data_IF_978636845624
#
_entry.id   IF_978636845624
#
_cell.length_a   1.000
_cell.length_b   1.000
_cell.length_c   1.000
_cell.angle_alpha   90.00
_cell.angle_beta   90.00
_cell.angle_gamma   90.00
#
_symmetry.space_group_name_H-M   'P 1'
#
loop_
_entity.id
_entity.type
_entity.pdbx_description
1 polymer ?
#
# COMPACT_ATOMS: atom_id res chain seq x y z
N UNK A 1 15.44 -74.50 71.22
CA UNK A 1 15.11 -75.81 70.19
C UNK A 1 13.37 -75.79 69.90
N UNK A 2 12.67 -74.90 68.73
CA UNK A 2 11.53 -74.59 68.15
C UNK A 2 11.43 -73.58 66.99
N UNK A 3 11.99 -73.65 66.05
CA UNK A 3 10.69 -73.44 64.75
C UNK A 3 10.63 -72.15 64.85
N UNK A 4 10.28 -71.81 63.12
CA UNK A 4 10.17 -72.07 61.77
C UNK A 4 9.65 -70.58 61.09
N UNK A 5 10.98 -70.24 60.08
CA UNK A 5 10.73 -69.68 58.45
C UNK A 5 9.80 -68.63 59.01
N UNK A 6 9.82 -67.42 58.20
CA UNK A 6 10.60 -66.97 56.54
C UNK A 6 10.27 -65.84 55.87
N UNK A 7 11.01 -64.84 55.09
CA UNK A 7 10.74 -64.07 53.96
C UNK A 7 11.30 -62.71 54.04
N UNK A 8 12.55 -62.79 52.78
CA UNK A 8 12.81 -62.26 51.88
C UNK A 8 12.67 -60.55 51.99
N UNK A 9 14.30 -60.29 52.04
CA UNK A 9 14.97 -59.27 51.07
C UNK A 9 14.38 -58.02 50.55
N UNK A 10 15.34 -57.14 51.15
CA UNK A 10 15.51 -55.98 49.75
C UNK A 10 14.60 -54.76 50.39
N UNK A 11 15.29 -53.35 50.87
CA UNK A 11 14.64 -52.11 51.02
C UNK A 11 15.72 -51.18 50.19
N UNK A 12 15.18 -50.70 49.31
CA UNK A 12 15.42 -49.89 47.92
C UNK A 12 16.41 -48.40 48.23
N UNK A 13 17.30 -48.51 47.43
CA UNK A 13 18.15 -47.36 47.22
C UNK A 13 17.13 -46.20 46.56
N UNK A 14 16.84 -45.13 46.96
CA UNK A 14 15.91 -44.06 46.25
C UNK A 14 16.51 -43.22 44.94
N UNK A 15 16.53 -43.86 44.12
CA UNK A 15 16.62 -43.25 42.93
C UNK A 15 16.19 -42.66 42.31
N UNK A 16 16.69 -41.09 42.47
CA UNK A 16 16.18 -39.64 42.54
C UNK A 16 15.94 -39.88 40.72
N UNK A 17 14.41 -39.28 40.61
CA UNK A 17 13.71 -39.54 39.15
C UNK A 17 14.37 -38.09 38.81
N UNK A 18 15.81 -38.03 37.97
CA UNK A 18 15.40 -36.74 37.09
C UNK A 18 14.12 -36.85 36.11
N UNK A 19 12.95 -36.22 36.27
CA UNK A 19 11.83 -35.87 34.77
C UNK A 19 12.93 -35.31 34.10
N UNK A 20 12.86 -35.63 32.71
CA UNK A 20 13.61 -34.81 31.78
C UNK A 20 12.27 -34.27 31.32
N UNK A 21 12.48 -32.86 31.31
CA UNK A 21 11.44 -31.99 30.98
C UNK A 21 11.22 -32.08 29.42
N UNK A 22 10.76 -32.40 28.67
CA UNK A 22 10.08 -33.21 27.22
C UNK A 22 9.20 -31.61 27.01
N UNK A 23 9.44 -30.78 26.85
CA UNK A 23 8.74 -29.53 26.86
C UNK A 23 9.23 -29.20 25.32
N UNK A 24 8.04 -29.70 24.84
CA UNK A 24 8.32 -29.63 23.41
C UNK A 24 6.99 -28.35 22.83
N UNK A 25 8.13 -27.62 21.90
CA UNK A 25 7.03 -25.93 22.23
C UNK A 25 6.02 -26.19 21.04
N UNK A 26 4.97 -25.69 21.29
CA UNK A 26 3.81 -25.41 20.53
C UNK A 26 4.44 -24.18 19.39
N UNK A 27 4.36 -24.29 18.43
CA UNK A 27 4.74 -23.27 17.34
C UNK A 27 3.61 -22.95 16.36
N UNK A 28 3.13 -21.90 16.03
CA UNK A 28 3.13 -21.27 14.56
C UNK A 28 3.89 -21.39 13.37
N UNK A 29 3.72 -21.73 12.25
CA UNK A 29 4.80 -21.65 10.88
C UNK A 29 3.98 -20.61 10.09
N UNK A 30 4.53 -20.57 8.87
CA UNK A 30 4.55 -20.30 7.61
C UNK A 30 3.32 -19.18 7.70
N UNK A 31 4.78 -17.86 7.77
CA UNK A 31 3.83 -16.81 6.71
C UNK A 31 4.26 -16.59 5.70
N UNK A 32 3.21 -16.63 4.77
CA UNK A 32 3.72 -16.34 3.40
C UNK A 32 4.00 -15.11 3.28
N UNK A 33 5.59 -15.14 2.92
CA UNK A 33 6.46 -13.79 2.62
C UNK A 33 6.20 -13.02 1.23
N UNK A 34 4.80 -12.37 1.70
CA UNK A 34 4.39 -11.63 0.22
C UNK A 34 5.80 -10.82 -0.04
N UNK A 35 5.81 -10.27 -1.39
CA UNK A 35 7.18 -9.34 -1.94
C UNK A 35 6.97 -8.39 -1.29
N UNK A 36 5.66 -7.61 -0.86
CA UNK A 36 5.33 -6.64 -0.45
C UNK A 36 5.69 -6.38 1.13
N UNK A 37 5.37 -7.43 1.78
CA UNK A 37 5.71 -7.77 3.40
C UNK A 37 6.77 -8.03 4.11
N UNK A 38 7.15 -7.75 5.31
CA UNK A 38 8.25 -8.67 5.91
C UNK A 38 7.76 -8.96 7.24
N UNK A 39 7.36 -10.49 7.39
CA UNK A 39 6.99 -11.00 8.69
C UNK A 39 7.86 -11.74 9.68
N UNK A 40 7.96 -10.90 10.93
CA UNK A 40 8.71 -11.78 11.69
C UNK A 40 8.21 -11.54 13.26
N UNK A 41 8.59 -12.55 13.94
CA UNK A 41 9.24 -14.14 13.68
C UNK A 41 8.70 -15.12 12.73
N UNK A 42 9.52 -15.84 12.20
CA UNK A 42 8.47 -17.08 10.80
C UNK A 42 7.73 -17.83 11.84
N UNK A 43 8.49 -18.27 13.18
CA UNK A 43 7.70 -19.22 14.30
C UNK A 43 7.80 -18.34 15.59
N UNK A 44 6.38 -18.64 15.99
CA UNK A 44 6.33 -18.23 17.14
C UNK A 44 5.97 -19.63 18.22
N UNK A 45 6.60 -19.79 19.34
CA UNK A 45 6.94 -21.04 20.19
C UNK A 45 6.37 -20.45 21.46
N UNK A 46 5.45 -20.90 22.09
CA UNK A 46 5.06 -21.32 23.43
C UNK A 46 5.41 -22.24 24.53
N UNK A 47 6.31 -22.94 24.14
CA UNK A 47 7.07 -23.75 25.04
C UNK A 47 5.65 -24.58 25.53
N UNK A 48 5.80 -25.30 26.69
CA UNK A 48 5.25 -25.49 27.79
C UNK A 48 4.55 -24.30 28.12
N UNK A 49 2.92 -24.57 28.09
CA UNK A 49 1.77 -23.73 28.86
C UNK A 49 1.38 -24.59 30.43
N UNK A 50 0.94 -23.89 30.74
CA UNK A 50 -0.28 -24.46 32.49
C UNK A 50 -1.88 -23.89 31.92
N UNK A 51 -2.51 -24.66 32.05
CA UNK A 51 -3.91 -24.54 32.12
C UNK A 51 -4.62 -23.23 32.43
N UNK A 52 -4.45 -22.39 31.91
CA UNK A 52 -5.67 -21.06 31.70
C UNK A 52 -4.16 -19.57 32.20
N UNK A 53 -3.27 -20.32 31.23
CA UNK A 53 -2.15 -19.05 31.64
C UNK A 53 -2.66 -18.49 30.37
N UNK A 54 -1.78 -16.95 30.29
CA UNK A 54 -2.10 -16.33 29.41
C UNK A 54 -0.44 -16.53 28.99
N UNK A 55 -0.03 -16.02 27.44
CA UNK A 55 1.33 -16.01 26.92
C UNK A 55 1.13 -15.32 25.89
N UNK A 56 2.15 -13.93 25.98
CA UNK A 56 2.28 -13.48 24.60
C UNK A 56 3.41 -13.82 24.09
N UNK A 57 3.58 -13.18 22.65
CA UNK A 57 4.16 -13.54 21.64
C UNK A 57 4.28 -12.21 20.72
N UNK A 58 5.57 -11.31 20.70
CA UNK A 58 5.10 -10.54 19.29
C UNK A 58 5.21 -11.37 17.54
N UNK A 59 4.41 -10.66 16.50
CA UNK A 59 4.22 -10.91 15.51
C UNK A 59 4.89 -9.42 14.63
N UNK A 60 5.58 -8.94 14.29
CA UNK A 60 5.71 -7.81 13.50
C UNK A 60 5.92 -7.86 12.08
N UNK A 61 4.67 -6.95 11.80
CA UNK A 61 4.40 -7.05 10.05
C UNK A 61 4.89 -5.76 9.36
N UNK A 62 6.09 -5.91 8.49
CA UNK A 62 6.43 -4.45 8.24
C UNK A 62 6.47 -4.10 6.42
N UNK A 63 5.92 -3.37 6.22
CA UNK A 63 6.81 -3.11 4.85
C UNK A 63 7.90 -3.90 4.49
N UNK A 64 8.46 -4.54 3.38
CA UNK A 64 9.20 -5.18 2.66
C UNK A 64 9.89 -3.79 1.96
N UNK A 65 11.74 -4.75 2.22
CA UNK A 65 12.51 -3.61 1.43
C UNK A 65 12.45 -2.84 -0.05
N UNK A 66 11.89 -4.30 -0.64
CA UNK A 66 11.31 -3.70 -1.99
C UNK A 66 9.90 -2.75 -1.91
N UNK A 67 8.57 -2.85 -1.06
CA UNK A 67 8.05 -1.73 -1.23
C UNK A 67 8.60 -0.24 -0.84
N UNK A 68 9.45 -0.37 0.64
CA UNK A 68 9.79 0.85 0.60
C UNK A 68 10.99 1.53 -0.28
N UNK A 69 11.78 1.03 -0.97
CA UNK A 69 11.86 1.45 -2.44
C UNK A 69 11.30 1.67 -3.55
N UNK A 70 10.39 1.30 -3.36
CA UNK A 70 9.22 1.29 -4.76
C UNK A 70 9.09 2.58 -4.68
N UNK A 71 9.07 3.56 -6.01
CA UNK A 71 8.43 5.17 -5.71
C UNK A 71 7.19 5.50 -6.05
N UNK A 72 6.50 4.03 -6.18
CA UNK A 72 4.94 3.96 -6.67
C UNK A 72 4.00 3.43 -6.01
N UNK A 73 4.53 2.58 -4.82
CA UNK A 73 3.67 1.90 -4.06
C UNK A 73 3.75 3.19 -2.73
N UNK A 74 2.77 2.98 -2.14
CA UNK A 74 2.03 3.41 -1.33
C UNK A 74 1.54 2.95 0.32
N UNK A 75 0.45 1.99 -0.08
CA UNK A 75 -0.45 1.12 1.32
C UNK A 75 -0.13 -0.15 0.89
N UNK A 76 -0.50 -0.64 2.07
CA UNK A 76 -0.35 -2.54 1.55
C UNK A 76 -1.65 -2.47 2.50
N UNK A 77 -2.75 -3.45 2.23
CA UNK A 77 -3.48 -3.38 3.62
C UNK A 77 -3.48 -5.09 3.41
N UNK A 78 -3.54 -5.61 4.42
CA UNK A 78 -3.41 -7.02 4.51
C UNK A 78 -4.48 -7.98 5.86
N UNK A 79 -4.21 -9.35 5.85
CA UNK A 79 -5.08 -10.10 6.89
C UNK A 79 -4.23 -10.99 7.12
N UNK A 80 -4.61 -11.01 8.56
CA UNK A 80 -3.48 -12.35 9.50
C UNK A 80 -5.30 -13.38 9.42
N UNK A 81 -5.04 -14.23 9.01
CA UNK A 81 -6.21 -15.81 9.05
C UNK A 81 -5.12 -17.00 9.98
N UNK A 82 -6.44 -17.53 10.67
CA UNK A 82 -5.73 -19.09 11.53
C UNK A 82 -5.69 -20.57 10.77
N UNK A 83 -4.84 -21.00 10.70
CA UNK A 83 -4.80 -22.11 9.64
C UNK A 83 -5.31 -23.29 10.46
N UNK A 84 -5.50 -24.58 10.13
CA UNK A 84 -5.43 -26.52 10.96
C UNK A 84 -4.04 -26.59 10.70
N UNK A 85 -2.74 -26.76 11.42
CA UNK A 85 -1.51 -26.84 11.09
C UNK A 85 -1.54 -28.58 10.85
N UNK A 86 -0.55 -28.52 9.59
CA UNK A 86 -0.53 -30.27 9.69
C UNK A 86 0.95 -30.30 10.13
N UNK A 87 0.64 -31.74 10.51
CA UNK A 87 2.15 -32.13 10.81
C UNK A 87 3.30 -31.89 9.58
N UNK A 88 3.09 -32.46 8.26
CA UNK A 88 4.62 -32.17 7.87
C UNK A 88 3.90 -31.25 6.91
N UNK A 89 5.25 -29.96 6.27
CA UNK A 89 4.53 -29.07 5.90
C UNK A 89 4.78 -28.87 4.66
N UNK A 90 3.62 -29.14 3.68
CA UNK A 90 3.53 -29.29 2.40
C UNK A 90 1.93 -28.57 2.17
N UNK A 91 2.21 -28.14 0.76
CA UNK A 91 0.94 -27.50 0.24
C UNK A 91 -0.38 -28.72 0.03
N UNK A 92 0.26 -29.89 -0.08
CA UNK A 92 -1.01 -31.35 0.16
C UNK A 92 -1.51 -31.48 0.85
N UNK A 93 -0.56 -31.40 2.82
CA UNK A 93 -0.70 -31.66 4.23
C UNK A 93 -1.65 -30.27 4.27
N UNK A 94 -1.32 -28.94 3.94
CA UNK A 94 -2.32 -28.35 4.37
C UNK A 94 -3.90 -27.87 3.46
N UNK A 95 -3.69 -28.23 2.38
CA UNK A 95 -5.24 -28.79 1.87
C UNK A 95 -6.21 -29.67 2.32
N UNK A 96 -5.60 -30.63 3.08
CA UNK A 96 -5.63 -31.66 3.47
C UNK A 96 -6.11 -31.56 5.11
N UNK A 97 -5.28 -30.93 5.58
CA UNK A 97 -6.05 -30.84 7.14
C UNK A 97 -7.03 -29.18 7.27
N UNK A 98 -6.91 -28.65 6.18
CA UNK A 98 -8.04 -27.54 5.90
C UNK A 98 -9.73 -28.32 5.51
N UNK A 99 -9.07 -29.49 5.15
CA UNK A 99 -10.50 -30.19 4.93
C UNK A 99 -10.92 -31.31 6.32
N UNK A 100 -9.81 -32.08 6.62
CA UNK A 100 -10.03 -32.78 7.47
C UNK A 100 -9.28 -32.16 8.87
N UNK A 101 -9.66 -31.14 9.55
CA UNK A 101 -8.62 -30.40 10.59
C UNK A 101 -8.88 -31.98 12.29
N UNK A 102 -9.82 -33.10 11.99
CA UNK A 102 -9.29 -33.87 13.44
C UNK A 102 -8.72 -34.76 13.22
N UNK A 103 -8.22 -35.13 11.97
CA UNK A 103 -7.09 -36.27 11.48
C UNK A 103 -5.51 -36.08 12.04
N UNK A 104 -5.40 -35.99 13.52
CA UNK A 104 -4.71 -36.00 14.47
C UNK A 104 -3.05 -36.87 13.82
N UNK A 105 -3.38 -37.71 13.28
CA UNK A 105 -2.30 -38.22 12.11
C UNK A 105 -1.34 -37.61 11.79
N UNK A 106 -1.81 -37.13 10.72
CA UNK A 106 -1.61 -36.05 10.20
C UNK A 106 -1.37 -34.54 10.37
N UNK A 107 -2.91 -33.79 11.04
CA UNK A 107 -2.60 -32.92 11.92
C UNK A 107 -2.49 -32.59 13.54
N UNK A 108 -2.03 -31.26 12.99
CA UNK A 108 -1.94 -30.81 15.32
C UNK A 108 -3.43 -30.26 15.15
N UNK A 109 -3.91 -30.74 16.82
CA UNK A 109 -4.84 -30.60 17.25
C UNK A 109 -4.78 -28.82 17.39
N UNK A 110 -6.12 -28.40 17.11
CA UNK A 110 -5.98 -26.88 16.80
C UNK A 110 -5.41 -26.28 17.43
N UNK A 111 -4.62 -25.01 18.12
CA UNK A 111 -4.58 -24.00 18.34
C UNK A 111 -5.08 -22.66 18.21
N UNK A 112 -5.67 -22.90 17.00
CA UNK A 112 -6.08 -21.81 16.29
C UNK A 112 -7.72 -20.57 17.92
N UNK A 113 -8.19 -21.59 17.66
CA UNK A 113 -9.37 -20.82 18.42
C UNK A 113 -8.62 -20.30 19.62
N UNK A 114 -7.60 -20.39 20.61
CA UNK A 114 -6.82 -19.58 21.44
C UNK A 114 -5.95 -18.75 21.55
N UNK A 115 -5.90 -18.22 20.13
CA UNK A 115 -4.46 -17.77 19.34
C UNK A 115 -5.33 -16.32 19.47
N UNK A 116 -5.51 -15.18 20.30
CA UNK A 116 -5.92 -13.87 19.92
C UNK A 116 -4.56 -12.98 18.53
N UNK A 117 -4.97 -12.16 18.66
CA UNK A 117 -4.26 -10.79 17.50
C UNK A 117 -4.64 -10.02 17.91
N UNK A 118 -3.72 -8.82 18.84
CA UNK A 118 -3.95 -7.80 19.44
C UNK A 118 -2.94 -7.14 18.92
N UNK A 119 -3.19 -5.56 17.88
CA UNK A 119 -2.43 -4.88 17.23
C UNK A 119 -1.89 -4.02 18.49
N UNK A 120 -1.00 -3.18 17.72
CA UNK A 120 -0.51 -2.19 18.57
C UNK A 120 -1.63 -0.84 18.55
N UNK A 121 -2.41 -0.51 18.27
CA UNK A 121 -3.61 0.11 17.42
C UNK A 121 -2.70 1.89 17.25
N UNK A 122 -1.28 1.62 16.45
CA UNK A 122 -0.84 3.10 15.89
C UNK A 122 -0.68 2.62 14.60
N UNK A 123 -1.11 2.93 13.65
CA UNK A 123 -2.00 4.41 13.62
C UNK A 123 -3.56 3.31 13.90
N UNK A 124 -4.44 3.79 14.24
CA UNK A 124 -6.00 3.40 14.88
C UNK A 124 -6.80 3.19 13.23
N UNK A 125 -6.18 1.90 12.79
CA UNK A 125 -6.49 1.19 11.29
C UNK A 125 -6.30 -0.38 11.86
N UNK A 126 -6.02 -1.08 12.45
CA UNK A 126 -5.95 -2.41 12.50
C UNK A 126 -6.85 -2.67 13.07
N UNK A 127 -7.58 -3.98 12.97
CA UNK A 127 -8.52 -4.69 13.76
C UNK A 127 -8.21 -6.31 14.49
N UNK A 128 -8.28 -5.96 15.19
CA UNK A 128 -7.53 -7.25 16.51
C UNK A 128 -9.22 -8.71 16.17
N UNK A 129 -8.53 -9.60 16.90
CA UNK A 129 -9.51 -10.88 17.47
C UNK A 129 -9.08 -10.96 18.45
N UNK A 130 -10.14 -11.49 19.56
CA UNK A 130 -9.95 -12.01 20.95
C UNK A 130 -9.30 -13.07 20.64
N UNK A 131 -9.31 -14.15 21.54
CA UNK A 131 -8.91 -15.38 21.73
C UNK A 131 -10.46 -15.91 22.33
N UNK A 132 -10.57 -17.60 22.17
CA UNK A 132 -11.83 -18.03 22.22
C UNK A 132 -13.21 -17.57 21.05
N UNK A 133 -12.37 -17.62 20.04
CA UNK A 133 -13.23 -17.84 18.68
C UNK A 133 -13.18 -18.75 17.62
N UNK A 134 -14.47 -18.69 16.66
CA UNK A 134 -14.20 -19.75 15.22
C UNK A 134 -12.92 -19.20 14.52
N UNK A 135 -12.26 -20.13 14.33
CA UNK A 135 -11.23 -19.31 13.50
C UNK A 135 -11.35 -19.60 11.90
N UNK A 136 -12.50 -20.31 11.76
CA UNK A 136 -13.22 -20.45 10.37
C UNK A 136 -14.41 -19.09 10.03
N UNK A 137 -14.94 -18.76 11.11
CA UNK A 137 -15.65 -17.36 10.93
C UNK A 137 -14.85 -15.78 10.60
N UNK A 138 -16.09 -15.50 9.42
CA UNK A 138 -15.37 -14.26 8.68
C UNK A 138 -14.59 -13.48 9.81
N UNK A 139 -15.70 -13.02 11.00
CA UNK A 139 -15.67 -12.11 12.20
C UNK A 139 -13.86 -12.66 12.41
N UNK A 140 -13.29 -13.50 12.43
CA UNK A 140 -12.28 -13.98 13.49
C UNK A 140 -10.90 -13.89 12.52
N UNK A 141 -10.88 -12.86 11.11
CA UNK A 141 -9.50 -12.26 10.25
C UNK A 141 -9.32 -10.82 11.10
N UNK A 142 -8.03 -10.64 11.36
CA UNK A 142 -7.02 -9.67 11.99
C UNK A 142 -6.90 -9.13 10.57
N UNK A 143 -7.26 -7.61 10.63
CA UNK A 143 -6.92 -6.94 9.50
C UNK A 143 -5.54 -5.70 10.09
N UNK A 144 -4.98 -5.36 8.92
CA UNK A 144 -4.11 -3.99 9.21
C UNK A 144 -3.42 -3.69 7.81
N UNK A 145 -3.44 -2.16 8.14
CA UNK A 145 -2.91 -1.49 6.90
C UNK A 145 -1.80 -0.52 6.92
N UNK A 146 -0.68 -0.76 6.25
CA UNK A 146 1.18 0.20 6.41
C UNK A 146 0.45 0.79 5.20
N UNK A 147 1.05 1.95 5.52
CA UNK A 147 1.11 3.50 4.65
C UNK A 147 1.97 4.05 4.68
N UNK A 148 3.30 3.99 3.84
CA UNK A 148 4.12 4.99 3.54
C UNK A 148 3.90 6.73 3.52
N UNK A 149 2.50 6.80 3.20
CA UNK A 149 2.30 8.55 2.88
C UNK A 149 2.13 8.87 4.19
N UNK A 150 1.62 7.93 5.68
CA UNK A 150 1.65 8.26 6.54
C UNK A 150 2.27 8.33 7.77
N UNK A 151 3.62 7.70 6.99
CA UNK A 151 4.94 7.64 7.87
C UNK A 151 4.21 6.09 8.53
N UNK A 152 3.79 5.44 8.49
CA UNK A 152 3.00 3.99 8.96
C UNK A 152 3.89 2.87 8.08
N UNK A 153 4.86 2.14 8.78
CA UNK A 153 5.96 1.33 8.14
C UNK A 153 5.86 -0.23 8.28
N UNK A 154 5.18 -0.31 10.08
CA UNK A 154 5.31 -1.60 10.39
C UNK A 154 4.45 -1.36 11.51
N UNK A 155 3.39 -2.85 11.53
CA UNK A 155 2.50 -3.45 12.73
C UNK A 155 3.55 -3.90 13.78
N UNK A 156 2.99 -3.58 14.86
CA UNK A 156 3.52 -4.76 15.79
C UNK A 156 2.20 -5.49 16.65
N UNK A 157 2.16 -6.68 16.46
CA UNK A 157 1.43 -7.58 16.46
C UNK A 157 1.27 -8.33 18.16
N UNK A 158 0.73 -8.68 19.02
CA UNK A 158 0.78 -9.18 20.27
C UNK A 158 -0.43 -10.55 19.72
N UNK A 159 0.32 -12.10 19.79
CA UNK A 159 -0.32 -13.09 19.71
C UNK A 159 -0.24 -13.73 21.19
N UNK A 160 -1.43 -13.62 21.75
CA UNK A 160 -1.55 -13.87 23.11
C UNK A 160 -2.41 -15.59 22.55
N UNK A 161 -1.77 -16.19 23.59
CA UNK A 161 -2.26 -17.79 23.92
C UNK A 161 -2.75 -17.68 25.04
N UNK A 162 -4.02 -17.35 25.14
CA UNK A 162 -5.45 -18.22 26.38
C UNK A 162 -5.30 -19.90 26.12
N UNK A 163 -4.33 -19.99 27.11
CA UNK A 163 -4.11 -21.72 27.04
C UNK A 163 -5.58 -22.08 27.64
N UNK A 164 -6.20 -23.39 26.81
CA UNK A 164 -7.37 -23.57 27.54
C UNK A 164 -7.31 -24.65 28.76
N UNK A 165 -7.93 -25.11 29.42
CA UNK A 165 -8.52 -26.09 29.79
C UNK A 165 -8.88 -27.53 29.38
N UNK A 166 -8.72 -28.28 29.90
CA UNK A 166 -9.54 -29.74 29.91
C UNK A 166 -10.87 -30.07 30.31
N UNK A 167 -11.91 -30.09 29.89
CA UNK A 167 -13.23 -30.48 30.56
C UNK A 167 -12.88 -31.56 32.33
N UNK A 168 -13.59 -30.58 32.99
CA UNK A 168 -13.39 -31.31 34.56
C UNK A 168 -12.13 -30.88 34.94
N UNK A 169 -11.49 -30.24 34.31
CA UNK A 169 -10.18 -29.87 34.97
C UNK A 169 -9.78 -28.19 34.96
N UNK A 170 -10.64 -27.16 34.04
CA UNK A 170 -11.01 -25.99 34.26
C UNK A 170 -11.16 -25.22 35.86
N UNK A 171 -10.50 -24.12 36.32
CA UNK A 171 -10.28 -23.18 37.37
C UNK A 171 -12.06 -23.04 37.58
N UNK A 172 -12.56 -22.53 39.12
CA UNK A 172 -13.33 -22.28 39.44
C UNK A 172 -14.20 -21.12 38.79
N UNK A 173 -13.12 -19.93 38.54
CA UNK A 173 -13.20 -18.84 37.45
C UNK A 173 -13.98 -19.31 36.21
N UNK A 174 -14.25 -20.23 35.94
CA UNK A 174 -14.47 -20.27 34.41
C UNK A 174 -14.24 -19.34 33.36
N UNK A 175 -12.77 -18.73 33.16
CA UNK A 175 -12.30 -17.85 32.49
C UNK A 175 -12.63 -18.73 30.91
N UNK A 176 -12.34 -20.23 30.48
CA UNK A 176 -12.85 -20.85 29.22
C UNK A 176 -14.29 -20.94 29.07
N UNK A 177 -14.42 -21.00 28.33
CA UNK A 177 -15.69 -20.85 27.60
C UNK A 177 -16.49 -22.45 27.41
N UNK A 178 -17.06 -23.08 27.88
CA UNK A 178 -17.15 -24.69 27.97
C UNK A 178 -17.10 -25.10 26.85
N UNK A 179 -17.72 -24.42 25.17
CA UNK A 179 -17.29 -24.69 24.04
C UNK A 179 -15.47 -24.90 23.66
N UNK A 180 -14.97 -24.42 24.75
CA UNK A 180 -13.63 -23.73 24.02
C UNK A 180 -12.49 -24.80 24.98
N UNK A 181 -13.20 -25.89 26.03
CA UNK A 181 -12.72 -26.84 27.10
C UNK A 181 -11.77 -28.06 26.42
N UNK A 182 -10.83 -28.23 26.46
CA UNK A 182 -10.43 -29.17 25.36
C UNK A 182 -10.60 -30.77 25.90
N UNK A 183 -10.51 -31.70 25.22
CA UNK A 183 -11.07 -33.36 25.25
C UNK A 183 -10.28 -33.85 26.65
N UNK A 184 -10.10 -34.52 27.17
CA UNK A 184 -9.21 -34.42 28.29
C UNK A 184 -8.00 -36.39 27.30
N UNK A 185 -8.69 -36.82 26.22
CA UNK A 185 -7.88 -37.77 25.87
C UNK A 185 -6.82 -36.38 25.03
N UNK A 186 -6.69 -35.19 24.74
CA UNK A 186 -5.26 -34.55 24.25
C UNK A 186 -4.85 -34.28 25.05
N UNK A 187 -4.81 -34.63 26.60
CA UNK A 187 -3.44 -34.19 27.76
C UNK A 187 -2.71 -34.83 26.82
N UNK A 188 -1.18 -33.86 27.22
CA UNK A 188 -0.26 -33.99 26.51
C UNK A 188 0.21 -33.88 25.23
N UNK A 189 -0.13 -33.76 24.54
CA UNK A 189 -0.65 -33.56 22.51
C UNK A 189 -0.07 -32.18 22.53
N UNK A 190 0.85 -32.05 21.67
CA UNK A 190 1.23 -30.98 20.61
C UNK A 190 0.29 -30.37 19.96
N UNK A 191 -0.46 -29.45 20.23
CA UNK A 191 -1.15 -28.11 19.67
C UNK A 191 -0.33 -27.19 18.54
N UNK A 192 -1.17 -26.91 17.41
CA UNK A 192 -0.70 -25.90 16.61
C UNK A 192 -2.01 -25.24 15.25
N UNK A 193 -0.82 -24.22 14.92
CA UNK A 193 -2.00 -23.41 14.36
C UNK A 193 -1.04 -22.58 13.50
N UNK A 194 -1.45 -22.91 12.30
CA UNK A 194 -0.93 -21.97 11.14
C UNK A 194 -1.64 -20.32 11.04
N UNK A 195 -0.43 -19.32 11.18
CA UNK A 195 -0.95 -17.74 10.98
C UNK A 195 -0.22 -17.63 9.88
N UNK A 196 -1.15 -17.14 8.89
CA UNK A 196 -1.31 -16.79 7.14
C UNK A 196 -1.30 -15.00 6.74
N UNK A 197 0.01 -14.65 7.27
CA UNK A 197 -0.40 -13.23 6.50
C UNK A 197 -0.58 -13.02 5.13
N UNK A 198 -2.17 -12.44 5.04
CA UNK A 198 -2.37 -12.10 3.28
C UNK A 198 -2.51 -10.93 2.93
N UNK A 199 -1.65 -10.22 1.49
CA UNK A 199 -1.67 -9.27 1.18
C UNK A 199 -2.97 -8.94 0.55
N UNK A 200 -3.85 -8.34 0.88
CA UNK A 200 -5.40 -8.03 0.18
C UNK A 200 -5.73 -6.93 -1.01
N UNK A 201 -4.75 -6.14 -0.62
CA UNK A 201 -4.51 -4.52 -1.56
C UNK A 201 -3.26 -4.23 -1.51
N UNK A 202 -2.95 -3.38 -2.46
CA UNK A 202 -1.42 -2.65 -2.70
C UNK A 202 -1.70 -1.28 -3.46
N UNK A 203 -2.28 0.11 -2.48
CA UNK A 203 -1.90 1.26 -3.15
C UNK A 203 -1.04 2.19 -3.62
N UNK A 204 -1.06 2.76 -4.35
CA UNK A 204 0.39 2.97 -5.43
C UNK A 204 0.33 4.97 -4.83
N UNK A 205 0.95 5.48 -4.82
CA UNK A 205 0.76 6.81 -4.14
C UNK A 205 0.14 8.08 -5.23
N UNK A 206 -0.30 8.54 -4.67
CA UNK A 206 -1.45 8.92 -4.91
C UNK A 206 -0.15 10.56 -5.97
N UNK A 207 -1.30 10.35 -7.58
CA UNK A 207 -0.32 10.63 -8.40
C UNK A 207 -0.19 12.45 -9.28
N UNK A 208 0.49 12.99 -9.66
CA UNK A 208 0.74 14.35 -10.70
C UNK A 208 -0.14 13.82 -11.49
N UNK A 209 -1.26 14.92 -12.14
CA UNK A 209 -2.08 14.93 -12.96
C UNK A 209 -1.13 15.64 -14.26
N UNK A 210 -0.79 15.24 -15.18
CA UNK A 210 0.06 15.83 -16.48
C UNK A 210 -1.29 16.14 -17.56
N UNK A 211 -2.61 16.61 -17.06
CA UNK A 211 -3.53 17.45 -17.21
C UNK A 211 -3.25 19.07 -17.69
N UNK A 212 -4.27 19.77 -18.54
CA UNK A 212 -4.01 20.68 -18.85
C UNK A 212 -4.84 21.82 -17.24
N UNK A 213 -5.66 21.07 -16.46
CA UNK A 213 -6.55 21.60 -15.40
C UNK A 213 -5.25 21.55 -14.47
N UNK A 214 -4.43 20.95 -14.03
CA UNK A 214 -3.52 20.78 -13.16
C UNK A 214 -2.79 22.02 -12.98
N UNK A 215 -1.98 22.26 -14.81
CA UNK A 215 -0.84 23.16 -14.70
C UNK A 215 -1.54 24.50 -15.02
N UNK A 216 -2.83 24.83 -15.16
CA UNK A 216 -3.57 26.06 -14.87
C UNK A 216 -3.78 26.29 -14.11
N UNK A 217 -3.91 25.96 -12.92
CA UNK A 217 -4.61 26.14 -11.80
C UNK A 217 -3.32 26.06 -10.45
N UNK A 218 -2.55 25.41 -10.75
CA UNK A 218 -1.52 25.15 -9.32
C UNK A 218 -0.34 26.81 -9.73
N UNK A 219 -0.97 27.61 -9.30
CA UNK A 219 -0.38 28.98 -9.72
C UNK A 219 1.27 28.64 -9.07
N UNK A 220 1.81 28.33 -8.70
CA UNK A 220 2.95 28.60 -7.86
C UNK A 220 3.92 27.40 -7.90
N UNK A 221 3.48 26.10 -8.72
CA UNK A 221 4.14 24.61 -9.16
C UNK A 221 4.62 25.00 -10.10
N UNK A 222 3.39 25.54 -11.11
CA UNK A 222 3.43 25.55 -12.39
C UNK A 222 4.39 26.80 -13.05
N UNK A 223 4.72 27.77 -11.72
CA UNK A 223 5.52 29.08 -12.24
C UNK A 223 7.13 28.46 -11.55
N UNK A 224 6.72 27.60 -11.11
CA UNK A 224 8.51 27.14 -10.40
C UNK A 224 8.92 26.30 -11.64
N UNK A 225 8.25 25.46 -11.75
CA UNK A 225 8.81 24.65 -13.27
C UNK A 225 8.70 25.05 -14.69
N UNK A 226 8.09 25.98 -14.67
CA UNK A 226 8.29 27.03 -15.69
C UNK A 226 9.75 27.52 -15.79
N UNK A 227 10.22 27.83 -14.02
CA UNK A 227 11.29 28.83 -13.95
C UNK A 227 12.53 27.99 -14.32
N UNK A 228 12.38 27.02 -13.22
CA UNK A 228 13.54 26.17 -13.00
C UNK A 228 14.04 25.25 -13.94
N UNK A 229 13.06 24.50 -15.05
CA UNK A 229 13.15 23.69 -15.92
C UNK A 229 13.63 24.17 -17.30
N UNK A 230 12.80 25.05 -17.46
CA UNK A 230 12.11 25.99 -18.38
C UNK A 230 13.46 27.12 -18.62
N UNK A 231 13.84 27.69 -17.78
CA UNK A 231 14.63 28.70 -17.57
C UNK A 231 14.18 30.31 -17.73
N UNK A 232 12.47 30.25 -17.67
CA UNK A 232 11.92 31.48 -17.20
C UNK A 232 11.49 32.00 -18.66
N UNK A 233 11.45 31.16 -19.89
CA UNK A 233 11.25 31.35 -20.94
C UNK A 233 10.85 30.26 -21.87
N UNK A 234 9.70 30.28 -22.40
CA UNK A 234 9.38 29.34 -23.67
C UNK A 234 9.00 29.64 -24.99
N UNK A 235 9.28 29.35 -26.15
CA UNK A 235 8.80 29.49 -27.49
C UNK A 235 7.90 28.69 -27.76
N UNK A 236 6.54 29.01 -28.46
CA UNK A 236 5.66 28.32 -28.82
C UNK A 236 5.36 28.36 -30.64
N UNK A 237 5.42 27.78 -31.50
CA UNK A 237 5.91 27.74 -33.27
C UNK A 237 7.10 27.88 -33.38
N UNK A 238 7.88 27.78 -34.22
CA UNK A 238 9.03 27.92 -35.22
C UNK A 238 9.01 29.15 -36.36
N UNK A 239 10.54 28.87 -37.13
CA UNK A 239 10.25 29.66 -38.06
C UNK A 239 9.82 31.24 -37.29
N UNK A 240 8.75 31.62 -39.05
CA UNK A 240 8.61 33.07 -38.71
C UNK A 240 7.20 33.68 -37.96
N UNK A 241 6.82 32.08 -37.41
CA UNK A 241 5.16 32.38 -36.37
C UNK A 241 5.87 32.16 -35.26
N UNK A 242 6.12 32.66 -34.43
CA UNK A 242 6.77 32.34 -32.61
C UNK A 242 6.49 33.59 -31.99
N UNK A 243 5.67 32.77 -30.52
CA UNK A 243 5.41 33.38 -29.54
C UNK A 243 6.20 32.78 -28.20
N UNK A 244 6.78 34.35 -28.25
CA UNK A 244 7.92 33.91 -26.93
C UNK A 244 7.16 33.95 -25.79
N UNK A 245 6.56 32.87 -24.40
CA UNK A 245 6.17 32.51 -23.15
C UNK A 245 6.74 33.04 -22.08
N UNK A 246 6.29 34.31 -21.17
CA UNK A 246 6.89 34.23 -20.74
C UNK A 246 6.45 34.20 -18.91
N UNK A 247 6.58 34.34 -17.67
CA UNK A 247 5.52 34.09 -16.44
C UNK A 247 5.42 35.04 -15.33
N UNK A 248 5.55 36.18 -16.07
CA UNK A 248 5.73 37.51 -14.83
C UNK A 248 5.11 37.25 -13.59
N UNK A 249 4.97 38.03 -12.21
CA UNK A 249 4.02 37.64 -10.90
C UNK A 249 3.01 38.68 -10.97
N UNK A 250 3.09 40.13 -11.96
CA UNK A 250 2.02 40.67 -11.75
C UNK A 250 0.82 40.80 -12.47
N UNK A 251 0.09 41.55 -12.44
CA UNK A 251 -1.69 41.07 -12.42
C UNK A 251 -1.64 41.28 -13.86
N UNK A 252 -2.17 40.31 -15.29
CA UNK A 252 -2.42 40.68 -16.50
C UNK A 252 -0.98 40.25 -17.25
N UNK A 253 0.43 39.86 -16.28
CA UNK A 253 1.67 40.07 -17.20
C UNK A 253 2.06 38.91 -17.51
N UNK A 254 1.40 37.91 -17.09
CA UNK A 254 1.88 36.30 -17.16
C UNK A 254 1.22 35.62 -18.70
N UNK A 255 2.09 35.29 -19.93
CA UNK A 255 1.96 34.72 -20.99
C UNK A 255 1.21 33.28 -20.61
N UNK A 256 2.22 32.88 -20.23
CA UNK A 256 2.08 31.15 -19.38
C UNK A 256 0.09 31.29 -18.97
N UNK A 257 0.19 31.95 -17.81
CA UNK A 257 -1.19 31.81 -17.56
C UNK A 257 -2.18 32.82 -18.89
N UNK A 258 -1.98 33.44 -19.55
CA UNK A 258 -2.35 33.92 -20.52
C UNK A 258 -3.00 32.48 -21.92
N UNK A 259 -1.88 31.79 -21.63
CA UNK A 259 -2.36 30.79 -22.73
C UNK A 259 -3.33 30.30 -22.55
N UNK A 260 -3.19 29.66 -21.32
CA UNK A 260 -4.80 28.46 -20.82
C UNK A 260 -5.94 29.11 -20.44
N UNK A 261 -6.02 30.62 -19.88
CA UNK A 261 -7.26 31.70 -19.77
C UNK A 261 -7.56 32.23 -20.73
N UNK A 262 -6.61 32.64 -21.66
CA UNK A 262 -7.34 33.26 -23.20
C UNK A 262 -8.71 32.35 -24.27
N UNK A 263 -9.59 32.76 -24.19
CA UNK A 263 -10.76 32.15 -25.09
C UNK A 263 -10.08 32.20 -26.07
N UNK A 264 -10.79 30.38 -26.58
CA UNK A 264 -10.62 29.81 -27.76
C UNK A 264 -10.97 30.42 -29.27
N UNK A 265 -12.76 30.64 -28.74
CA UNK A 265 -13.30 31.19 -29.92
C UNK A 265 -13.18 32.97 -29.93
N UNK A 266 -12.80 33.32 -28.60
CA UNK A 266 -12.62 35.17 -28.74
C UNK A 266 -11.45 35.48 -28.48
N UNK A 267 -11.46 36.93 -28.85
CA UNK A 267 -10.45 37.98 -28.01
C UNK A 267 -11.18 38.82 -27.44
N UNK A 268 -10.28 39.42 -26.61
CA UNK A 268 -10.51 40.08 -25.06
C UNK A 268 -10.90 41.21 -25.18
N UNK A 269 -11.63 41.98 -26.29
CA UNK A 269 -13.06 42.68 -26.73
C UNK A 269 -13.79 42.14 -27.31
N UNK A 270 -14.02 40.52 -26.84
CA UNK A 270 -15.70 40.31 -27.45
C UNK A 270 -15.72 39.97 -29.11
N UNK A 271 -14.26 39.86 -30.20
CA UNK A 271 -14.91 39.84 -30.99
C UNK A 271 -14.20 38.32 -31.30
N UNK A 272 -15.02 37.89 -32.69
CA UNK A 272 -14.70 36.40 -32.81
C UNK A 272 -12.85 36.13 -33.28
N UNK A 273 -12.40 35.13 -33.36
CA UNK A 273 -11.46 34.94 -33.93
C UNK A 273 -11.28 34.60 -35.13
N UNK A 274 -10.42 34.22 -36.30
CA UNK A 274 -10.40 33.38 -37.13
C UNK A 274 -10.45 32.26 -37.14
N UNK A 275 -10.44 31.28 -38.14
CA UNK A 275 -10.59 29.64 -37.93
C UNK A 275 -9.41 29.36 -37.43
N UNK A 276 -8.06 30.33 -38.19
CA UNK A 276 -6.61 29.61 -38.38
C UNK A 276 -6.38 29.74 -36.37
N UNK A 277 -6.70 30.84 -36.05
CA UNK A 277 -6.16 31.47 -34.68
C UNK A 277 -7.17 30.91 -33.96
N UNK A 278 -8.23 30.33 -33.86
CA UNK A 278 -8.85 29.22 -33.27
C UNK A 278 -8.20 27.93 -32.86
N UNK A 279 -7.74 27.10 -33.99
CA UNK A 279 -6.89 26.20 -33.80
C UNK A 279 -5.73 25.89 -33.31
N UNK A 280 -4.64 27.15 -33.73
CA UNK A 280 -3.86 27.80 -33.12
C UNK A 280 -4.00 28.06 -31.31
N UNK A 281 -5.14 28.08 -30.95
CA UNK A 281 -5.13 28.63 -29.49
C UNK A 281 -5.47 26.92 -28.44
N UNK A 282 -6.40 26.59 -29.82
CA UNK A 282 -6.57 24.59 -29.19
C UNK A 282 -5.60 23.93 -29.32
N UNK A 283 -4.36 24.02 -30.04
CA UNK A 283 -3.09 23.15 -29.89
C UNK A 283 -2.02 24.26 -29.37
N UNK A 284 -2.20 25.59 -29.03
CA UNK A 284 -1.12 25.94 -27.95
C UNK A 284 -1.45 25.76 -26.76
N UNK A 285 -2.79 25.08 -26.02
CA UNK A 285 -3.11 25.01 -24.96
C UNK A 285 -2.70 23.32 -24.35
N UNK A 286 -2.65 22.58 -25.59
CA UNK A 286 -2.05 21.36 -25.27
C UNK A 286 -0.61 21.37 -24.97
N UNK A 287 0.04 22.26 -26.15
CA UNK A 287 1.34 22.07 -26.34
C UNK A 287 2.11 22.46 -25.12
N UNK A 288 1.74 23.88 -24.77
CA UNK A 288 2.29 24.70 -23.46
C UNK A 288 2.70 23.46 -22.33
N UNK A 289 1.10 22.49 -22.15
CA UNK A 289 0.51 21.74 -21.24
C UNK A 289 1.99 20.35 -21.62
N UNK A 290 1.81 19.69 -22.70
CA UNK A 290 2.91 19.01 -23.03
C UNK A 290 4.60 19.35 -22.84
N UNK A 291 4.77 20.41 -23.14
CA UNK A 291 6.37 21.00 -22.84
C UNK A 291 6.35 21.22 -21.34
N UNK A 292 5.68 21.99 -20.64
CA UNK A 292 5.52 21.64 -19.33
C UNK A 292 5.95 19.73 -18.47
N UNK A 293 5.05 18.78 -18.91
CA UNK A 293 4.89 17.71 -18.45
C UNK A 293 6.39 16.75 -19.43
N UNK A 294 6.95 17.55 -20.47
CA UNK A 294 8.27 17.01 -20.71
C UNK A 294 9.03 17.59 -19.64
N UNK A 295 9.06 18.76 -19.53
CA UNK A 295 9.97 19.72 -18.94
C UNK A 295 10.36 19.09 -16.90
N UNK A 296 9.12 18.96 -16.84
CA UNK A 296 8.82 18.12 -15.32
C UNK A 296 9.18 16.95 -15.00
N UNK A 297 8.81 15.73 -16.07
CA UNK A 297 8.56 14.39 -15.78
C UNK A 297 9.61 13.86 -16.76
N UNK A 298 9.77 14.96 -17.63
CA UNK A 298 10.55 13.82 -18.93
C UNK A 298 9.55 13.30 -19.84
N UNK A 299 10.24 13.04 -21.46
CA UNK A 299 9.47 12.44 -22.25
C UNK A 299 10.12 11.70 -22.97
N UNK A 300 9.65 10.43 -23.92
CA UNK A 300 10.19 9.91 -24.86
C UNK A 300 10.66 10.68 -26.02
N UNK A 301 11.50 9.93 -26.99
CA UNK A 301 11.97 10.94 -28.14
C UNK A 301 11.04 11.03 -28.98
N UNK A 302 9.97 9.99 -29.25
CA UNK A 302 8.48 10.03 -30.07
C UNK A 302 7.47 11.14 -29.26
N UNK A 303 7.46 11.55 -28.12
CA UNK A 303 6.72 12.79 -27.72
C UNK A 303 7.39 14.18 -27.94
N UNK A 304 9.04 14.51 -27.91
CA UNK A 304 10.07 15.25 -28.53
C UNK A 304 9.50 15.23 -30.45
N UNK A 305 9.55 14.29 -30.75
CA UNK A 305 8.73 14.62 -32.27
C UNK A 305 7.73 15.07 -31.93
N UNK A 306 6.95 14.98 -31.62
CA UNK A 306 5.42 15.26 -31.29
C UNK A 306 5.05 16.75 -31.32
N UNK A 307 5.89 17.14 -29.97
CA UNK A 307 5.91 18.55 -29.72
C UNK A 307 6.95 19.61 -30.46
N UNK A 308 7.31 19.07 -31.72
CA UNK A 308 8.44 19.74 -32.63
C UNK A 308 7.42 20.32 -33.46
N UNK A 309 6.62 19.00 -34.27
CA UNK A 309 5.56 18.54 -35.26
C UNK A 309 4.66 20.07 -35.00
N UNK A 310 4.13 19.75 -33.76
CA UNK A 310 2.69 21.29 -33.06
C UNK A 310 3.55 22.37 -33.14
N UNK A 311 5.25 22.68 -32.92
CA UNK A 311 5.35 23.67 -33.35
C UNK A 311 5.27 24.10 -34.58
N UNK A 312 6.14 23.12 -35.25
CA UNK A 312 5.81 23.81 -36.58
C UNK A 312 4.48 24.04 -37.33
N UNK A 313 3.74 23.20 -36.88
CA UNK A 313 2.37 22.85 -37.47
C UNK A 313 1.38 24.87 -36.69
N UNK A 314 1.73 25.12 -35.39
CA UNK A 314 1.29 26.13 -34.74
C UNK A 314 1.98 27.19 -35.63
N UNK A 315 3.43 27.58 -36.10
CA UNK A 315 3.46 28.46 -37.28
C UNK A 315 2.99 28.87 -38.59
N UNK A 316 3.05 27.73 -39.12
CA UNK A 316 2.62 27.23 -41.01
C UNK A 316 1.32 26.33 -41.19
N UNK A 317 1.18 25.49 -40.44
CA UNK A 317 0.33 24.45 -40.59
C UNK A 317 -1.27 24.64 -41.02
N UNK A 318 -2.06 23.84 -41.47
CA UNK A 318 -3.58 24.08 -41.49
C UNK A 318 -4.24 23.80 -39.97
N UNK A 319 -5.60 24.62 -40.40
CA UNK A 319 -6.35 23.81 -39.04
C UNK A 319 -6.91 22.49 -38.82
N UNK A 320 -6.56 21.74 -39.72
CA UNK A 320 -6.87 20.54 -39.73
C UNK A 320 -5.95 19.93 -39.25
N UNK A 321 -4.76 19.96 -39.69
CA UNK A 321 -3.11 19.84 -38.69
C UNK A 321 -2.88 20.18 -37.72
N UNK A 322 -3.33 21.22 -36.90
CA UNK A 322 -3.09 21.68 -35.41
C UNK A 322 -3.98 21.05 -35.06
N UNK A 323 -5.43 21.01 -35.30
CA UNK A 323 -6.47 19.78 -34.58
C UNK A 323 -5.84 18.79 -34.21
N UNK A 324 -5.54 18.32 -35.55
CA UNK A 324 -5.28 16.33 -35.49
C UNK A 324 -3.67 16.36 -34.23
N UNK A 325 -2.80 17.71 -34.63
CA UNK A 325 -1.38 17.26 -33.19
C UNK A 325 -2.31 17.97 -32.29
N UNK A 326 -3.22 18.92 -31.66
CA UNK A 326 -3.53 18.92 -30.43
C UNK A 326 -4.31 17.77 -30.15
N UNK A 327 -5.21 17.14 -30.53
CA UNK A 327 -5.78 15.47 -30.40
C UNK A 327 -4.68 14.85 -30.15
N UNK A 328 -3.43 14.27 -30.44
CA UNK A 328 -2.50 13.49 -29.93
C UNK A 328 -1.89 14.15 -28.45
N UNK A 329 -1.55 15.66 -28.53
CA UNK A 329 -0.91 16.05 -27.73
C UNK A 329 -2.07 15.93 -26.02
N UNK A 330 -3.21 15.76 -26.51
CA UNK A 330 -4.02 15.33 -25.27
C UNK A 330 -4.41 14.39 -25.14
N UNK A 331 -3.93 13.58 -26.07
CA UNK A 331 -3.98 11.92 -25.41
C UNK A 331 -2.50 11.76 -24.96
N UNK A 332 -1.29 12.23 -25.06
CA UNK A 332 -0.39 12.45 -23.72
C UNK A 332 -0.69 12.71 -22.63
N UNK A 333 -1.24 14.37 -22.84
CA UNK A 333 -1.29 15.23 -21.61
C UNK A 333 -2.60 14.30 -20.53
N UNK A 334 -3.15 13.64 -20.79
CA UNK A 334 -3.82 12.83 -20.06
C UNK A 334 -3.29 11.02 -20.09
N UNK A 335 -2.46 10.94 -20.54
CA UNK A 335 -2.32 9.67 -20.54
C UNK A 335 -1.19 9.22 -19.47
N UNK A 336 -0.75 10.46 -18.07
CA UNK A 336 0.58 10.06 -17.41
C UNK A 336 -0.65 10.69 -15.88
N UNK A 337 -2.18 10.56 -16.10
CA UNK A 337 -2.79 10.50 -14.69
C UNK A 337 -2.33 9.66 -13.30
N UNK A 338 -1.57 8.41 -13.69
CA UNK A 338 -1.08 6.93 -12.60
C UNK A 338 0.07 7.58 -12.46
N UNK A 339 1.33 8.94 -12.80
CA UNK A 339 2.38 8.72 -12.64
C UNK A 339 2.96 9.41 -11.83
N UNK A 340 3.46 9.08 -10.19
CA UNK A 340 3.75 10.37 -8.93
C UNK A 340 5.10 11.65 -9.99
N UNK A 341 4.47 12.35 -8.62
CA UNK A 341 5.29 13.66 -8.84
C UNK A 341 6.69 13.44 -8.59
N UNK A 342 7.95 13.52 -8.90
CA UNK A 342 9.25 13.31 -8.29
C UNK A 342 9.28 13.62 -7.19
N UNK A 343 9.39 13.63 -5.85
CA UNK A 343 9.70 14.31 -4.63
C UNK A 343 10.52 14.97 -4.70
N UNK A 344 11.46 15.28 -5.89
CA UNK A 344 12.36 16.69 -6.16
C UNK A 344 11.41 17.50 -6.69
N UNK A 345 10.59 17.59 -7.08
CA UNK A 345 9.84 18.95 -7.61
C UNK A 345 9.07 19.56 -6.13
N UNK A 346 9.28 18.78 -4.98
CA UNK A 346 8.70 19.51 -3.79
C UNK A 346 8.28 21.22 -3.85
N UNK A 347 7.29 21.37 -3.22
CA UNK A 347 5.96 21.44 -2.99
C UNK A 347 5.17 21.85 -4.23
N UNK A 348 3.70 20.86 -4.41
CA UNK A 348 2.81 21.38 -5.23
C UNK A 348 1.74 22.72 -4.50
N UNK A 349 1.66 22.69 -3.69
CA UNK A 349 0.55 23.43 -2.98
C UNK A 349 -0.66 23.20 -3.31
N UNK A 350 -1.25 23.74 -3.01
CA UNK A 350 -3.10 24.24 -3.21
C UNK A 350 -3.16 24.57 -4.68
N UNK A 351 -4.45 24.57 -5.35
CA UNK A 351 -5.06 24.88 -6.34
C UNK A 351 -5.80 26.04 -6.18
N UNK A 352 -4.90 27.43 -6.86
CA UNK A 352 -5.11 28.79 -6.88
C UNK A 352 -5.86 29.02 -8.17
N UNK A 353 -6.79 28.90 -8.94
CA UNK A 353 -7.34 29.06 -10.23
C UNK A 353 -7.66 30.69 -10.11
N UNK A 354 -8.13 31.54 -9.18
CA UNK A 354 -8.08 32.73 -8.77
C UNK A 354 -6.99 33.79 -9.75
N UNK A 355 -5.67 33.27 -8.45
CA UNK A 355 -4.39 33.90 -8.92
C UNK A 355 -3.99 33.46 -10.10
N UNK A 356 -4.17 32.15 -10.75
CA UNK A 356 -3.57 32.30 -12.19
C UNK A 356 -4.42 33.00 -13.30
N UNK A 357 -5.60 33.28 -12.86
CA UNK A 357 -6.17 33.66 -13.89
C UNK A 357 -6.43 35.06 -13.59
N UNK A 358 -6.05 35.97 -12.71
CA UNK A 358 -5.45 37.52 -12.42
C UNK A 358 -4.52 37.73 -13.29
N UNK A 359 -3.08 36.53 -12.75
CA UNK A 359 -2.26 36.76 -13.52
C UNK A 359 -1.82 36.75 -15.06
N UNK A 360 -3.07 35.56 -15.98
CA UNK A 360 -3.02 35.37 -17.31
C UNK A 360 -3.04 36.60 -18.12
N UNK A 361 -1.95 36.99 -19.34
CA UNK A 361 -1.62 38.32 -19.81
C UNK A 361 -3.13 37.17 -21.12
N UNK A 362 -3.83 37.99 -21.08
CA UNK A 362 -5.25 37.51 -22.27
C UNK A 362 -4.84 38.31 -23.37
N UNK A 363 -4.60 39.67 -23.46
CA UNK A 363 -4.44 40.14 -24.55
C UNK A 363 -3.42 40.16 -25.36
N UNK A 364 -2.25 39.07 -24.88
CA UNK A 364 -1.07 38.84 -25.27
C UNK A 364 -1.51 38.08 -26.59
N UNK A 365 -2.60 36.96 -26.06
CA UNK A 365 -2.80 35.89 -26.74
C UNK A 365 -4.19 36.20 -28.20
N UNK A 366 -4.36 37.80 -27.89
CA UNK A 366 -5.61 38.05 -29.18
C UNK A 366 -4.71 37.64 -30.33
N UNK A 367 -3.89 37.74 -30.68
CA UNK A 367 -2.88 37.29 -31.74
C UNK A 367 -2.28 36.29 -31.68
N UNK A 368 -2.27 34.77 -31.65
CA UNK A 368 -1.71 34.17 -31.63
C UNK A 368 -0.79 33.37 -32.58
#
# INVERSE_FOLDING_TARGET
MKKILLIVAAGAIGLMAYALTNSRPVSAWNVNIDTNLSVSPAVISFATVFPGEINFRPLNINLSQNFIRSSIHDDVEYRILQKTKPREDSASERAYCAENPNDYERCYPSLCPYLSKEPDGQPANDTGVPAFHDPSAPTSIALGRLAKSENDTDDHWVIDLHSPCFRGQCDQRNEVPPEYQLDPSLNGELFGCDLVVEVTNVSYVSAPTRTQGFWKTRTAFTSRIFQDYLGGTMNVGSGSHIRTITNLTGNRQSRLFGAYYASIPKKTNNSNRLAIDQARMRLLQQLVTAKLNCAAFGCSASIQTLITNADSAYATGTVASMDALAGQLDAYNNSGDPIPIPASLQPIGSSTPSQSSQRANKVFWNNP
#
